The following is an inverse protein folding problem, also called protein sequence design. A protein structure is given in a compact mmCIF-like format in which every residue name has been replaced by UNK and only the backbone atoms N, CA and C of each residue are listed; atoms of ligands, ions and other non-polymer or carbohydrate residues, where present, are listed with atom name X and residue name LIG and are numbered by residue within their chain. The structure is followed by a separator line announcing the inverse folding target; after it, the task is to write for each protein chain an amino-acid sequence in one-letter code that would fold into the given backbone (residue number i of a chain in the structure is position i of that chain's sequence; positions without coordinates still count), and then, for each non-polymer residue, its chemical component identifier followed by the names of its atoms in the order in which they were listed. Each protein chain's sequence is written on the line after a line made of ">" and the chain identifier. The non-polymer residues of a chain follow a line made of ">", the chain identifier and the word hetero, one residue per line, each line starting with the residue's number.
data_IF_898473442981
#
_entry.id   IF_898473442981
#
_cell.length_a   1.000
_cell.length_b   1.000
_cell.length_c   1.000
_cell.angle_alpha   90.00
_cell.angle_beta   90.00
_cell.angle_gamma   90.00
#
_symmetry.space_group_name_H-M   'P 1'
#
loop_
_entity.id
_entity.type
_entity.pdbx_description
1 polymer ?
#
# COMPACT_ATOMS: atom_id res chain seq x y z
N UNK A 1 18.35 -3.03 -12.53
CA UNK A 1 17.87 -2.40 -14.45
C UNK A 1 18.55 -1.02 -14.22
N UNK A 2 19.36 -0.74 -15.17
CA UNK A 2 20.38 -0.09 -15.27
C UNK A 2 19.71 0.51 -16.31
N UNK A 3 19.50 0.63 -17.74
CA UNK A 3 18.76 0.99 -18.53
C UNK A 3 17.69 1.08 -18.67
N UNK A 4 16.48 1.72 -18.46
CA UNK A 4 15.36 2.05 -18.77
C UNK A 4 14.70 3.50 -18.96
N UNK A 5 14.00 3.63 -19.11
CA UNK A 5 13.43 4.84 -20.21
C UNK A 5 13.44 6.28 -19.03
N UNK A 6 13.05 5.94 -17.65
CA UNK A 6 13.48 6.73 -16.59
C UNK A 6 14.56 7.13 -16.30
N UNK A 7 15.38 5.95 -16.27
CA UNK A 7 16.73 6.71 -16.53
C UNK A 7 17.19 7.53 -17.32
N UNK A 8 17.03 7.23 -18.37
CA UNK A 8 17.84 7.80 -19.93
C UNK A 8 17.13 9.63 -19.65
N UNK A 9 15.53 9.34 -19.09
CA UNK A 9 15.29 10.46 -18.95
C UNK A 9 15.80 11.73 -17.83
N UNK A 10 16.21 11.19 -16.64
CA UNK A 10 16.82 11.70 -15.77
C UNK A 10 18.19 12.34 -16.11
N UNK A 11 19.29 11.16 -16.83
CA UNK A 11 19.82 11.47 -17.10
C UNK A 11 20.41 12.74 -18.43
N UNK A 12 19.31 13.01 -19.25
CA UNK A 12 19.09 13.39 -20.22
C UNK A 12 18.94 15.11 -19.62
N UNK A 13 17.84 15.23 -18.89
CA UNK A 13 16.97 16.17 -17.96
C UNK A 13 18.38 16.68 -17.42
N UNK A 14 19.13 16.27 -16.78
CA UNK A 14 20.11 16.78 -15.22
C UNK A 14 21.74 16.63 -15.95
N UNK A 15 21.81 16.08 -16.96
CA UNK A 15 23.22 15.69 -17.26
C UNK A 15 24.09 14.64 -16.14
N UNK A 16 23.43 13.86 -15.55
CA UNK A 16 23.98 13.19 -14.20
C UNK A 16 23.95 11.81 -15.10
N UNK A 17 25.36 11.58 -15.27
CA UNK A 17 25.33 10.07 -15.69
C UNK A 17 25.21 8.91 -14.04
N UNK A 18 24.71 8.10 -14.26
CA UNK A 18 23.61 7.11 -13.86
C UNK A 18 24.85 5.44 -13.30
N UNK A 19 25.64 5.73 -12.48
CA UNK A 19 26.41 3.87 -12.04
C UNK A 19 25.39 3.14 -11.04
N UNK A 20 24.96 2.12 -11.63
CA UNK A 20 24.05 1.72 -10.48
C UNK A 20 24.91 0.15 -10.39
N UNK A 21 25.90 0.68 -9.23
CA UNK A 21 26.24 -0.52 -8.60
C UNK A 21 25.69 -1.95 -8.14
N UNK A 22 24.82 -1.79 -7.59
CA UNK A 22 23.81 -3.23 -7.21
C UNK A 22 22.41 -2.71 -7.47
N UNK A 23 21.53 -3.71 -8.21
CA UNK A 23 20.42 -4.48 -8.55
C UNK A 23 20.01 -5.34 -8.21
N UNK A 24 19.79 -5.09 -7.07
CA UNK A 24 18.93 -6.36 -5.91
C UNK A 24 17.63 -6.27 -5.29
N UNK A 25 16.49 -7.01 -5.03
CA UNK A 25 15.41 -7.00 -4.61
C UNK A 25 15.02 -7.65 -3.34
N UNK A 26 14.24 -7.76 -2.46
CA UNK A 26 13.58 -8.25 -1.51
C UNK A 26 14.94 -8.96 -0.35
N UNK A 27 15.13 -9.86 0.26
CA UNK A 27 15.85 -10.07 1.46
C UNK A 27 17.21 -10.81 0.86
N UNK A 28 17.70 -10.76 -0.60
CA UNK A 28 19.08 -10.51 -1.15
C UNK A 28 19.33 -8.93 -0.88
N UNK A 29 18.60 -8.19 -1.39
CA UNK A 29 19.13 -6.65 -1.10
C UNK A 29 19.34 -6.40 0.52
N UNK A 30 18.44 -6.51 1.41
CA UNK A 30 19.41 -6.69 3.13
C UNK A 30 20.74 -7.15 3.13
N UNK A 31 20.59 -8.49 3.06
CA UNK A 31 21.81 -9.10 3.40
C UNK A 31 23.01 -8.39 2.27
N UNK A 32 22.66 -8.01 0.94
CA UNK A 32 24.14 -7.03 0.64
C UNK A 32 24.03 -5.84 0.74
N UNK A 33 23.24 -4.85 0.98
CA UNK A 33 23.06 -3.93 1.74
C UNK A 33 24.26 -3.71 3.54
N UNK A 34 23.46 -5.11 4.13
CA UNK A 34 24.40 -5.22 5.74
C UNK A 34 25.48 -5.50 5.52
N UNK A 35 25.82 -6.50 4.04
CA UNK A 35 26.94 -6.60 4.20
C UNK A 35 28.43 -5.36 3.74
N UNK A 36 27.58 -4.67 2.53
CA UNK A 36 28.45 -3.00 1.59
C UNK A 36 28.53 -2.08 3.59
N UNK A 37 27.51 -2.30 4.24
CA UNK A 37 28.18 -1.42 5.30
C UNK A 37 28.92 -1.82 6.30
N UNK A 38 29.31 -2.92 5.88
CA UNK A 38 30.82 -3.60 6.74
C UNK A 38 32.06 -3.37 6.36
N UNK A 39 31.80 -2.74 4.87
CA UNK A 39 33.23 -2.07 3.94
C UNK A 39 32.91 -0.57 3.83
N UNK A 40 33.80 0.21 4.72
CA UNK A 40 33.16 1.81 4.32
C UNK A 40 33.57 2.60 3.62
N UNK A 41 34.90 2.04 2.90
CA UNK A 41 35.70 2.69 1.83
C UNK A 41 35.35 2.00 0.75
N UNK A 42 33.91 0.82 0.42
CA UNK A 42 33.40 0.53 -0.75
C UNK A 42 32.11 1.30 -0.69
N UNK A 43 31.61 2.13 -0.20
CA UNK A 43 30.37 2.73 -0.12
C UNK A 43 29.83 3.53 -1.00
N UNK A 44 28.44 3.30 -2.24
CA UNK A 44 28.49 4.49 -2.96
C UNK A 44 27.78 5.58 -2.82
N UNK A 45 28.03 6.59 -3.84
CA UNK A 45 27.83 7.91 -3.06
C UNK A 45 26.06 8.02 -2.59
N UNK A 46 25.65 7.53 -3.38
CA UNK A 46 23.86 7.36 -1.86
C UNK A 46 23.21 5.93 -2.46
N UNK A 47 22.33 5.50 -1.86
CA UNK A 47 21.31 4.51 -1.76
C UNK A 47 20.15 4.79 -2.21
N UNK A 48 19.17 4.17 -2.56
CA UNK A 48 17.82 3.58 -2.80
C UNK A 48 17.09 2.59 -2.57
N UNK A 49 16.96 2.38 -1.14
CA UNK A 49 16.65 1.55 -0.36
C UNK A 49 15.47 1.32 0.41
N UNK A 50 14.57 0.59 0.46
CA UNK A 50 13.70 1.31 1.35
C UNK A 50 13.75 -0.23 2.25
N UNK A 51 15.05 -1.25 2.28
CA UNK A 51 15.48 -2.07 3.20
C UNK A 51 16.23 -1.78 4.53
N UNK A 52 15.93 -0.59 5.35
CA UNK A 52 16.34 -0.11 6.54
C UNK A 52 15.38 0.03 7.49
N UNK A 53 15.66 0.00 8.80
CA UNK A 53 14.26 0.25 9.83
C UNK A 53 15.45 2.06 10.50
N UNK A 54 14.38 2.42 11.21
CA UNK A 54 14.90 3.57 11.89
C UNK A 54 16.12 3.13 12.53
N UNK A 55 15.98 1.90 13.21
CA UNK A 55 16.97 1.85 14.09
C UNK A 55 18.55 1.50 13.44
N UNK A 56 18.11 0.89 12.31
CA UNK A 56 19.41 0.57 11.52
C UNK A 56 19.77 2.43 10.52
N UNK A 57 19.17 2.22 10.49
CA UNK A 57 19.90 3.76 10.19
C UNK A 57 20.53 5.07 11.26
N UNK A 58 19.69 4.91 12.07
CA UNK A 58 20.17 5.29 13.43
C UNK A 58 21.67 4.83 13.42
N UNK A 59 21.71 3.02 13.49
CA UNK A 59 23.36 2.79 14.00
C UNK A 59 24.28 3.57 12.82
N UNK A 60 23.85 3.37 11.48
CA UNK A 60 25.08 3.91 10.29
C UNK A 60 25.23 5.52 10.64
N UNK A 61 24.60 6.09 11.10
CA UNK A 61 24.69 7.79 11.23
C UNK A 61 25.46 7.64 12.47
N UNK A 62 25.71 6.93 13.24
CA UNK A 62 26.17 7.05 14.72
C UNK A 62 27.65 6.68 14.35
N UNK A 63 27.45 5.47 13.52
CA UNK A 63 28.95 5.35 12.58
C UNK A 63 29.49 6.06 11.70
N UNK A 64 29.26 6.81 11.48
CA UNK A 64 29.86 7.82 10.59
C UNK A 64 29.69 7.65 9.29
N UNK A 65 28.70 6.52 8.67
CA UNK A 65 28.46 5.61 7.76
C UNK A 65 27.90 6.48 6.05
N UNK A 66 26.88 7.11 6.89
CA UNK A 66 25.64 7.85 6.09
C UNK A 66 25.88 9.08 6.58
N UNK A 67 26.10 10.48 5.87
CA UNK A 67 25.59 12.13 6.68
C UNK A 67 24.27 12.43 6.94
N UNK A 68 23.96 13.25 7.79
CA UNK A 68 23.10 14.23 8.00
C UNK A 68 22.66 15.24 6.44
N UNK A 69 21.34 15.43 6.15
CA UNK A 69 20.80 16.16 5.25
C UNK A 69 20.28 17.12 5.27
N UNK A 70 20.29 17.58 6.62
CA UNK A 70 19.72 19.15 7.44
C UNK A 70 20.02 20.56 6.34
N UNK A 71 21.42 20.49 6.18
CA UNK A 71 22.25 21.36 5.84
C UNK A 71 21.68 21.84 4.50
N UNK A 72 21.61 20.86 3.49
CA UNK A 72 21.17 20.72 2.14
C UNK A 72 19.76 20.77 2.36
N UNK A 73 19.33 20.19 2.71
CA UNK A 73 17.45 19.99 2.60
C UNK A 73 17.13 21.45 2.70
N UNK A 74 18.03 22.38 3.54
CA UNK A 74 17.84 23.59 3.33
C UNK A 74 17.39 24.84 2.30
N UNK A 75 18.33 24.40 0.81
CA UNK A 75 18.05 24.76 -0.34
C UNK A 75 17.26 23.99 -1.41
N UNK A 76 16.63 22.81 -0.72
CA UNK A 76 15.74 21.96 -1.50
C UNK A 76 14.03 22.60 -1.48
N UNK A 77 14.29 22.90 -2.35
CA UNK A 77 12.66 23.74 -2.87
C UNK A 77 11.53 23.01 -2.74
N UNK A 78 11.56 21.85 -3.85
CA UNK A 78 10.59 21.35 -4.06
C UNK A 78 10.33 20.34 -2.84
N UNK A 79 11.36 19.39 -1.99
CA UNK A 79 11.36 19.75 -0.74
C UNK A 79 10.38 20.00 0.32
N UNK A 80 10.78 21.41 0.51
CA UNK A 80 10.19 22.01 1.53
C UNK A 80 8.88 22.70 0.99
N UNK A 81 8.45 22.67 -0.29
CA UNK A 81 7.24 23.37 -0.78
C UNK A 81 6.25 21.86 -0.44
N UNK A 82 6.56 20.96 -0.38
CA UNK A 82 5.59 19.65 -0.17
C UNK A 82 5.41 19.61 1.55
N UNK A 83 6.84 20.21 1.92
CA UNK A 83 6.46 20.10 3.21
C UNK A 83 5.29 20.61 4.13
N UNK A 84 5.24 21.86 3.37
CA UNK A 84 4.23 22.76 3.66
C UNK A 84 2.33 21.96 3.96
N UNK A 85 2.32 20.80 2.25
CA UNK A 85 1.30 20.16 2.79
C UNK A 85 1.29 18.51 3.28
N UNK A 86 2.78 17.99 3.65
CA UNK A 86 2.87 16.56 4.38
C UNK A 86 3.45 17.06 5.58
N UNK A 87 2.90 17.51 5.95
CA UNK A 87 2.99 18.25 7.66
C UNK A 87 3.60 16.87 8.76
N UNK A 88 3.50 16.22 8.71
CA UNK A 88 3.86 15.13 9.53
C UNK A 88 5.67 14.56 8.74
N UNK A 89 5.57 14.56 7.50
CA UNK A 89 7.09 14.10 6.76
C UNK A 89 8.53 14.58 7.40
N UNK A 90 8.77 15.57 8.15
CA UNK A 90 9.66 16.58 8.14
C UNK A 90 10.11 15.83 9.82
N UNK A 91 8.93 15.38 10.60
CA UNK A 91 9.26 14.84 11.81
C UNK A 91 8.78 13.50 11.80
N UNK A 92 8.69 12.36 10.95
CA UNK A 92 8.70 11.32 10.58
C UNK A 92 9.87 10.84 10.01
N UNK A 93 10.96 11.78 9.39
CA UNK A 93 12.44 11.60 9.13
C UNK A 93 13.39 12.16 9.69
N UNK A 94 12.61 13.09 11.28
CA UNK A 94 14.03 13.50 11.78
C UNK A 94 14.09 12.23 12.57
N UNK A 95 15.13 11.77 12.76
CA UNK A 95 15.97 10.49 13.85
C UNK A 95 16.14 11.39 15.38
N UNK A 96 16.16 10.51 16.02
CA UNK A 96 16.36 10.72 17.89
C UNK A 96 17.34 11.25 18.39
N UNK A 97 18.35 12.07 17.10
CA UNK A 97 19.69 13.11 17.31
C UNK A 97 19.22 14.19 16.77
N UNK A 98 18.01 14.42 16.23
CA UNK A 98 17.23 15.32 15.81
C UNK A 98 18.02 15.89 14.65
N UNK A 99 18.36 14.91 14.00
CA UNK A 99 18.66 14.98 12.16
C UNK A 99 18.01 14.22 11.32
N UNK A 100 18.44 14.57 10.00
CA UNK A 100 17.26 13.94 9.01
C UNK A 100 18.43 13.34 7.79
N UNK A 101 18.38 12.15 7.91
CA UNK A 101 19.60 11.28 7.12
C UNK A 101 19.00 10.60 5.69
N UNK A 102 17.69 10.76 5.31
CA UNK A 102 16.74 10.35 4.19
C UNK A 102 15.94 11.49 3.66
N UNK A 103 16.44 11.04 2.02
CA UNK A 103 14.80 12.15 1.85
C UNK A 103 13.20 11.81 1.64
N UNK A 104 13.19 10.68 1.89
CA UNK A 104 12.27 9.73 2.05
C UNK A 104 11.14 10.21 1.12
N UNK A 105 9.93 8.71 1.26
CA UNK A 105 9.18 8.94 -0.11
C UNK A 105 8.06 8.20 0.97
N UNK A 106 6.34 8.76 0.39
CA UNK A 106 5.40 7.59 1.23
C UNK A 106 4.12 8.29 0.26
N UNK A 107 3.03 7.57 0.34
CA UNK A 107 1.79 7.94 -0.34
C UNK A 107 0.92 8.31 1.00
N UNK A 108 0.10 9.55 0.68
CA UNK A 108 -0.76 9.94 1.21
C UNK A 108 -2.38 9.23 0.54
N UNK A 109 -2.55 8.29 -0.30
CA UNK A 109 -3.55 8.17 -1.24
C UNK A 109 -5.00 7.77 0.02
N UNK A 110 -5.87 7.97 0.00
CA UNK A 110 -7.44 7.81 1.11
C UNK A 110 -6.95 6.39 1.02
N UNK A 111 -7.25 5.76 0.22
CA UNK A 111 -7.51 4.40 -0.11
C UNK A 111 -6.63 3.43 0.37
N UNK A 112 -5.12 3.88 0.54
CA UNK A 112 -3.82 3.49 1.59
C UNK A 112 -4.35 3.77 3.17
N UNK A 113 -4.68 4.85 3.50
CA UNK A 113 -5.23 5.14 4.64
C UNK A 113 -5.80 3.79 5.28
N UNK A 114 -7.11 3.64 4.70
CA UNK A 114 -8.03 2.56 5.14
C UNK A 114 -7.87 1.28 4.28
N UNK A 115 -7.61 0.79 4.38
CA UNK A 115 -6.22 -0.68 3.07
C UNK A 115 -7.27 -1.59 3.89
N UNK A 116 -7.85 -1.57 4.87
CA UNK A 116 -7.80 -3.07 5.43
C UNK A 116 -9.57 -3.38 4.91
N UNK A 117 -9.93 -4.39 4.19
CA UNK A 117 -11.47 -4.04 3.48
C UNK A 117 -11.54 -5.47 3.31
N UNK A 118 -13.22 -5.52 3.31
CA UNK A 118 -13.50 -7.34 3.40
C UNK A 118 -14.17 -7.01 1.84
N UNK A 119 -13.87 -8.16 1.18
CA UNK A 119 -14.87 -8.61 0.13
C UNK A 119 -15.58 -9.57 0.19
N UNK A 120 -17.15 -9.07 -0.26
CA UNK A 120 -17.97 -10.36 -0.49
C UNK A 120 -18.60 -10.80 -2.07
N UNK A 121 -18.47 -11.93 -2.14
CA UNK A 121 -19.24 -12.50 -3.67
C UNK A 121 -20.67 -12.55 -3.37
N UNK A 122 -21.46 -11.44 -4.40
CA UNK A 122 -22.42 -10.68 -4.43
C UNK A 122 -23.82 -11.90 -4.81
N UNK A 123 -23.17 -12.87 -6.07
CA UNK A 123 -24.78 -14.13 -6.02
C UNK A 123 -24.58 -14.43 -5.18
N UNK A 124 -23.78 -15.08 -4.16
CA UNK A 124 -24.18 -15.77 -2.81
C UNK A 124 -24.69 -14.99 -1.76
N UNK A 125 -24.46 -13.49 -1.50
CA UNK A 125 -25.41 -12.81 -1.18
C UNK A 125 -27.04 -12.59 -1.70
N UNK A 126 -27.09 -12.83 -3.11
CA UNK A 126 -28.64 -12.99 -3.37
C UNK A 126 -29.26 -14.37 -3.31
N UNK A 127 -28.15 -15.28 -3.32
CA UNK A 127 -28.84 -16.68 -3.32
C UNK A 127 -29.20 -16.99 -1.94
N UNK A 128 -28.41 -16.80 -0.86
CA UNK A 128 -28.54 -17.23 0.81
C UNK A 128 -28.75 -16.04 1.62
N UNK A 129 -29.46 -14.96 1.20
CA UNK A 129 -29.37 -13.76 2.19
C UNK A 129 -30.62 -12.41 1.39
N UNK A 130 -31.17 -13.12 0.57
CA UNK A 130 -31.95 -12.21 -0.40
C UNK A 130 -31.56 -10.84 -0.98
N UNK A 131 -30.12 -10.99 -1.06
CA UNK A 131 -29.39 -9.41 -1.21
C UNK A 131 -28.98 -9.10 -0.17
N UNK A 132 -29.05 -8.95 0.65
CA UNK A 132 -29.03 -8.24 2.05
C UNK A 132 -27.22 -8.58 2.66
N UNK A 133 -26.90 -7.78 2.13
CA UNK A 133 -25.22 -7.21 2.80
C UNK A 133 -25.48 -7.78 4.11
N UNK A 134 -24.39 -8.70 5.12
CA UNK A 134 -24.07 -8.52 6.82
C UNK A 134 -23.89 -7.10 7.37
N UNK A 135 -24.18 -6.49 8.10
CA UNK A 135 -24.27 -5.27 8.61
C UNK A 135 -23.60 -5.02 10.07
N UNK A 136 -24.04 -6.66 10.83
CA UNK A 136 -23.50 -6.63 12.10
C UNK A 136 -22.94 -7.98 12.14
N UNK A 137 -21.72 -7.89 13.41
CA UNK A 137 -21.45 -9.33 13.56
C UNK A 137 -22.48 -10.47 13.64
N UNK A 138 -23.23 -10.30 13.94
CA UNK A 138 -24.54 -11.41 14.56
C UNK A 138 -24.79 -12.10 12.54
N UNK A 139 -25.37 -11.19 11.99
CA UNK A 139 -25.76 -11.23 10.99
C UNK A 139 -24.60 -12.33 9.67
N UNK A 140 -23.36 -11.38 9.86
CA UNK A 140 -21.96 -11.67 9.35
C UNK A 140 -21.90 -13.50 9.48
N UNK A 141 -22.34 -13.60 10.60
CA UNK A 141 -22.01 -15.07 11.58
C UNK A 141 -23.41 -16.04 10.86
N UNK A 142 -24.32 -15.61 10.74
CA UNK A 142 -25.55 -16.41 10.40
C UNK A 142 -25.17 -16.44 8.33
N UNK A 143 -25.05 -15.45 7.89
CA UNK A 143 -24.42 -15.34 7.09
C UNK A 143 -23.53 -17.08 6.26
N UNK A 144 -22.25 -16.40 7.38
CA UNK A 144 -20.98 -17.40 6.86
C UNK A 144 -21.25 -18.72 7.30
N UNK A 145 -22.48 -19.30 8.19
CA UNK A 145 -23.33 -20.54 8.64
C UNK A 145 -23.71 -20.93 7.26
N UNK A 146 -24.66 -20.27 6.75
CA UNK A 146 -25.54 -20.32 5.56
C UNK A 146 -24.16 -20.70 4.07
N UNK A 147 -23.03 -19.82 4.01
CA UNK A 147 -22.34 -20.76 2.91
C UNK A 147 -21.45 -21.79 3.66
N UNK A 148 -21.42 -22.15 4.07
CA UNK A 148 -20.97 -23.62 4.79
C UNK A 148 -21.70 -24.44 4.69
N UNK A 149 -22.99 -24.53 5.07
CA UNK A 149 -24.25 -25.54 5.04
C UNK A 149 -25.05 -25.71 4.30
N UNK A 150 -25.06 -24.83 3.04
CA UNK A 150 -26.00 -25.10 1.96
C UNK A 150 -25.59 -25.19 0.47
N UNK A 151 -24.13 -25.48 0.20
CA UNK A 151 -23.66 -25.77 -0.80
C UNK A 151 -24.35 -24.79 -2.20
N UNK A 152 -24.08 -23.35 -1.44
CA UNK A 152 -24.63 -22.30 -2.94
C UNK A 152 -23.48 -22.50 -4.21
N UNK A 153 -22.76 -23.13 -4.57
CA UNK A 153 -21.72 -23.29 -5.98
C UNK A 153 -22.53 -24.54 -6.50
N UNK A 154 -23.25 -25.52 -5.56
CA UNK A 154 -24.03 -26.43 -6.23
C UNK A 154 -23.63 -27.58 -6.68
N UNK A 155 -22.13 -27.74 -6.11
CA UNK A 155 -21.57 -29.29 -6.53
C UNK A 155 -21.46 -30.43 -6.00
N UNK A 156 -22.84 -30.51 -4.91
CA UNK A 156 -22.96 -31.40 -4.30
C UNK A 156 -22.23 -31.94 -2.71
N UNK A 157 -21.26 -30.96 -2.56
CA UNK A 157 -20.28 -30.91 -1.41
C UNK A 157 -20.33 -29.55 -0.77
N UNK A 158 -20.77 -30.13 0.90
CA UNK A 158 -20.48 -28.81 1.75
C UNK A 158 -18.48 -28.54 1.78
N UNK A 159 -18.11 -27.80 0.99
CA UNK A 159 -16.28 -27.14 0.91
C UNK A 159 -16.56 -25.71 0.86
N UNK A 160 -17.59 -25.43 0.70
CA UNK A 160 -17.35 -23.66 0.50
C UNK A 160 -16.36 -23.20 1.75
N UNK A 161 -15.89 -22.35 1.68
CA UNK A 161 -14.91 -21.18 2.84
C UNK A 161 -15.47 -20.10 2.83
N UNK A 162 -16.24 -19.69 3.98
CA UNK A 162 -17.27 -18.63 4.32
C UNK A 162 -16.12 -17.63 4.25
N UNK A 163 -15.05 -18.00 5.15
CA UNK A 163 -14.19 -16.23 4.94
C UNK A 163 -12.65 -16.98 4.74
N UNK A 164 -11.77 -15.89 4.17
CA UNK A 164 -10.32 -16.51 3.99
C UNK A 164 -9.68 -15.35 3.92
N UNK A 165 -8.59 -15.63 4.61
CA UNK A 165 -6.80 -14.58 3.95
C UNK A 165 -6.05 -14.85 3.85
N UNK A 166 -4.85 -14.45 3.95
CA UNK A 166 -3.48 -14.85 4.76
C UNK A 166 -2.76 -14.04 5.15
N UNK A 167 -1.87 -14.33 5.97
CA UNK A 167 -1.12 -13.16 6.62
C UNK A 167 0.71 -12.48 6.06
N UNK A 168 0.28 -11.12 5.95
CA UNK A 168 1.71 -11.36 5.13
C UNK A 168 2.00 -10.10 3.70
N UNK A 169 -0.06 -10.32 3.55
CA UNK A 169 0.08 -9.60 2.29
C UNK A 169 -0.46 -8.15 2.76
N UNK A 170 -1.10 -7.54 1.29
CA UNK A 170 -1.22 -5.93 1.97
C UNK A 170 -2.93 -6.15 2.22
N UNK A 171 -2.97 -6.14 3.56
CA UNK A 171 -4.12 -5.87 3.92
C UNK A 171 -5.26 -7.50 4.35
N UNK A 172 -4.47 -8.77 4.05
CA UNK A 172 -5.32 -9.82 3.66
C UNK A 172 -5.43 -10.39 4.51
N UNK A 173 -5.43 -10.18 5.76
CA UNK A 173 -5.45 -10.13 7.16
C UNK A 173 -6.89 -9.78 7.71
N UNK A 174 -8.42 -11.08 7.89
CA UNK A 174 -9.52 -10.93 7.96
C UNK A 174 -9.23 -9.99 9.63
N UNK A 175 -8.42 -10.89 10.44
CA UNK A 175 -8.56 -10.29 11.71
C UNK A 175 -8.31 -9.11 12.05
N UNK A 176 -7.54 -8.47 11.49
CA UNK A 176 -7.44 -6.91 11.57
C UNK A 176 -8.78 -5.91 11.03
N UNK A 177 -9.92 -6.64 10.20
CA UNK A 177 -11.14 -5.78 9.96
C UNK A 177 -12.03 -6.17 10.82
N UNK A 178 -11.71 -7.78 11.31
CA UNK A 178 -12.53 -7.91 12.32
C UNK A 178 -13.15 -7.68 13.92
N UNK A 179 -11.54 -7.18 14.12
CA UNK A 179 -11.07 -6.67 15.77
C UNK A 179 -11.60 -4.95 15.87
N UNK A 180 -11.53 -4.46 14.74
CA UNK A 180 -12.31 -3.21 14.67
C UNK A 180 -14.12 -2.86 14.72
N UNK A 181 -14.99 -4.25 14.22
CA UNK A 181 -16.20 -4.34 15.12
C UNK A 181 -16.16 -3.87 16.91
N UNK A 182 -15.34 -4.28 17.47
CA UNK A 182 -14.97 -4.54 18.64
C UNK A 182 -14.34 -3.21 19.46
N UNK A 183 -13.15 -3.12 18.79
CA UNK A 183 -12.54 -1.68 19.34
C UNK A 183 -11.83 -1.19 18.49
N UNK A 184 -11.09 -0.04 18.44
CA UNK A 184 -10.55 0.44 17.27
C UNK A 184 -9.06 0.39 17.36
N UNK A 185 -8.30 -1.07 16.60
CA UNK A 185 -7.05 -1.21 16.33
C UNK A 185 -6.78 -0.78 15.22
N UNK A 186 -5.82 -0.21 15.15
CA UNK A 186 -5.10 0.09 13.98
C UNK A 186 -3.52 -1.12 13.84
N UNK A 187 -4.08 -2.08 12.67
CA UNK A 187 -2.93 -2.82 12.60
C UNK A 187 -2.06 -3.94 13.23
N UNK A 188 -2.52 -4.42 14.48
CA UNK A 188 -2.24 -4.97 15.53
C UNK A 188 -1.06 -6.07 15.11
N UNK A 189 -1.51 -6.72 13.83
CA UNK A 189 0.00 -8.16 13.74
C UNK A 189 0.83 -7.67 12.62
N UNK A 190 0.97 -6.13 12.09
CA UNK A 190 1.54 -6.21 10.70
C UNK A 190 3.26 -6.37 10.99
N UNK A 191 3.54 -7.34 10.70
CA UNK A 191 5.34 -8.40 10.21
C UNK A 191 6.07 -7.30 9.39
N UNK A 192 5.52 -6.69 8.56
CA UNK A 192 6.01 -5.96 7.37
C UNK A 192 6.57 -4.50 7.61
N UNK A 193 5.49 -3.75 8.64
CA UNK A 193 6.36 -2.84 9.11
C UNK A 193 5.55 -2.63 10.55
N UNK A 194 6.44 -2.84 11.93
CA UNK A 194 6.58 -3.23 13.06
C UNK A 194 6.58 -1.16 13.54
N UNK A 195 6.25 0.06 12.87
CA UNK A 195 6.88 0.53 13.21
C UNK A 195 5.53 1.52 13.42
N UNK A 196 4.21 1.34 12.93
CA UNK A 196 2.90 2.28 13.56
C UNK A 196 1.94 1.72 13.29
N UNK A 197 1.54 1.10 14.63
CA UNK A 197 0.09 0.84 14.18
C UNK A 197 0.01 -0.44 15.38
N UNK A 198 0.77 -1.55 15.81
CA UNK A 198 0.81 -2.47 16.40
C UNK A 198 -0.10 -2.24 17.46
N UNK A 199 -1.74 -2.05 17.01
CA UNK A 199 -2.28 -2.08 18.48
C UNK A 199 -2.34 -0.34 18.91
N UNK A 200 -1.85 0.84 18.59
CA UNK A 200 -1.63 1.56 19.11
C UNK A 200 -2.71 2.61 18.51
N UNK A 201 -3.15 3.46 19.18
CA UNK A 201 -4.93 4.52 19.06
C UNK A 201 -4.22 5.63 19.46
N UNK A 202 -4.76 6.69 18.84
CA UNK A 202 -4.96 8.15 20.01
C UNK A 202 -6.59 8.05 20.01
N UNK A 203 -6.96 8.51 21.40
CA UNK A 203 -7.95 8.85 21.94
C UNK A 203 -8.63 9.73 21.03
N UNK A 204 -9.55 10.47 21.37
CA UNK A 204 -10.70 11.84 21.19
C UNK A 204 -9.69 12.80 22.09
N UNK A 205 -9.36 12.98 23.12
CA UNK A 205 -8.78 13.46 24.35
C UNK A 205 -7.38 13.29 24.14
N UNK A 206 -6.53 12.84 23.35
CA UNK A 206 -5.31 12.75 22.60
C UNK A 206 -4.53 11.92 23.37
N UNK A 207 -4.81 11.21 24.23
CA UNK A 207 -4.64 9.89 25.03
C UNK A 207 -3.80 9.13 23.69
N UNK A 208 -2.37 8.23 23.98
CA UNK A 208 -2.31 7.16 23.45
C UNK A 208 -2.62 5.57 24.35
N UNK A 209 -3.51 5.41 23.43
CA UNK A 209 -3.87 3.91 23.91
C UNK A 209 -3.37 2.77 23.21
N UNK A 210 -3.30 1.25 24.05
CA UNK A 210 -3.04 0.24 23.42
C UNK A 210 -4.13 -0.95 23.26
N UNK A 211 -4.62 -1.11 22.09
CA UNK A 211 -6.14 -1.98 22.05
C UNK A 211 -5.79 -3.26 22.52
N UNK A 212 -4.57 -4.19 22.51
CA UNK A 212 -4.47 -5.46 22.63
C UNK A 212 -4.62 -5.60 24.53
N UNK A 213 -4.68 -4.82 25.29
CA UNK A 213 -4.84 -5.45 26.63
C UNK A 213 -6.26 -4.47 26.77
N UNK A 214 -7.32 -3.93 26.31
CA UNK A 214 -8.37 -3.67 26.30
C UNK A 214 -9.81 -5.00 26.25
N UNK A 215 -10.62 -4.98 27.23
CA UNK A 215 -11.26 -6.25 27.33
C UNK A 215 -12.02 -6.43 26.18
N UNK A 216 -12.66 -5.54 25.35
CA UNK A 216 -13.14 -5.52 23.88
C UNK A 216 -12.21 -6.21 23.01
N UNK A 217 -10.89 -5.65 22.91
CA UNK A 217 -10.29 -6.88 22.09
C UNK A 217 -10.25 -8.56 22.40
N UNK A 218 -10.09 -8.90 23.35
CA UNK A 218 -10.59 -9.80 24.47
C UNK A 218 -11.76 -10.43 23.65
N UNK A 219 -12.66 -9.70 23.72
CA UNK A 219 -14.05 -10.13 22.92
C UNK A 219 -14.10 -10.05 21.69
N UNK A 220 -13.37 -9.36 21.07
CA UNK A 220 -13.59 -9.58 19.22
C UNK A 220 -11.98 -11.05 19.07
N UNK A 221 -10.97 -11.20 20.08
CA UNK A 221 -10.25 -12.80 19.88
C UNK A 221 -11.28 -13.75 20.24
N UNK A 222 -12.18 -13.74 21.09
CA UNK A 222 -13.34 -14.41 21.59
C UNK A 222 -14.33 -15.29 20.19
N UNK A 223 -14.81 -13.62 19.40
CA UNK A 223 -15.43 -14.20 18.39
C UNK A 223 -14.11 -14.44 17.02
N UNK A 224 -13.35 -14.28 16.97
CA UNK A 224 -12.75 -14.82 15.83
C UNK A 224 -12.50 -16.17 16.10
N UNK A 225 -12.40 -16.50 17.40
CA UNK A 225 -11.96 -18.20 17.46
C UNK A 225 -13.51 -18.97 17.28
N UNK A 226 -14.36 -18.49 17.66
CA UNK A 226 -15.53 -19.19 17.28
C UNK A 226 -15.51 -19.46 16.21
N UNK A 227 -15.74 -18.29 15.03
CA UNK A 227 -15.18 -17.98 13.92
C UNK A 227 -14.46 -19.53 13.28
N UNK A 228 -13.03 -19.50 14.06
CA UNK A 228 -11.89 -20.37 13.61
C UNK A 228 -12.67 -22.08 13.58
N UNK A 229 -12.84 -22.31 14.91
CA UNK A 229 -13.03 -23.35 15.53
C UNK A 229 -14.35 -24.15 14.91
N UNK A 230 -15.55 -23.02 14.31
CA UNK A 230 -16.84 -23.46 13.75
C UNK A 230 -16.30 -23.69 12.57
N UNK A 231 -15.09 -23.32 11.53
CA UNK A 231 -14.77 -23.67 10.52
C UNK A 231 -15.39 -22.48 9.17
N UNK A 232 -15.59 -21.30 10.20
CA UNK A 232 -16.09 -20.08 9.20
C UNK A 232 -15.26 -19.03 8.79
N UNK A 233 -13.93 -19.30 9.46
CA UNK A 233 -12.61 -18.51 9.19
C UNK A 233 -11.84 -19.58 8.77
N UNK A 234 -11.05 -19.60 7.23
CA UNK A 234 -10.66 -20.91 7.02
C UNK A 234 -9.33 -20.83 8.08
N UNK A 235 -8.70 -22.27 8.15
CA UNK A 235 -7.95 -22.72 9.25
C UNK A 235 -6.81 -22.35 8.76
N UNK A 236 -6.89 -22.47 7.07
CA UNK A 236 -5.32 -22.02 6.31
C UNK A 236 -5.17 -20.44 6.64
N UNK A 237 -5.76 -19.63 6.94
CA UNK A 237 -5.53 -18.54 6.98
C UNK A 237 -4.40 -17.84 7.83
N UNK A 238 -3.70 -18.43 8.70
CA UNK A 238 -2.63 -18.57 9.66
C UNK A 238 -1.39 -19.17 8.76
N UNK A 239 -1.82 -19.92 7.88
CA UNK A 239 -0.48 -20.88 7.76
C UNK A 239 -0.27 -21.07 5.56
N UNK A 240 -1.58 -20.45 5.32
CA UNK A 240 -1.18 -20.00 3.75
C UNK A 240 -0.28 -18.94 3.28
N UNK A 241 0.36 -19.58 2.10
CA UNK A 241 0.69 -18.37 1.73
C UNK A 241 0.21 -17.53 0.52
N UNK A 242 0.62 -16.32 -0.37
CA UNK A 242 -0.08 -15.71 -1.73
C UNK A 242 -0.57 -16.56 -2.64
N UNK A 243 0.38 -17.62 -3.04
CA UNK A 243 -0.26 -18.81 -4.17
C UNK A 243 -0.92 -19.24 -3.47
N UNK A 244 -0.91 -20.35 -2.67
CA UNK A 244 -2.22 -21.37 -2.28
C UNK A 244 -3.75 -20.44 -1.49
N UNK A 245 -3.81 -19.12 -1.01
CA UNK A 245 -4.68 -17.80 -0.75
C UNK A 245 -5.44 -17.69 -2.77
N UNK A 246 -4.87 -17.61 -3.72
CA UNK A 246 -4.72 -17.26 -4.89
C UNK A 246 -5.32 -18.17 -5.67
N UNK A 247 -5.03 -19.38 -5.20
CA UNK A 247 -5.37 -20.72 -5.91
C UNK A 247 -6.86 -21.31 -5.06
N UNK A 248 -7.09 -20.65 -4.07
CA UNK A 248 -8.26 -20.81 -3.59
C UNK A 248 -9.37 -20.30 -3.84
N UNK A 249 -8.82 -19.17 -4.34
CA UNK A 249 -10.06 -17.60 -4.64
C UNK A 249 -10.74 -17.54 -5.90
N UNK A 250 -9.56 -18.13 -7.01
CA UNK A 250 -9.75 -18.17 -8.29
C UNK A 250 -10.21 -19.73 -8.45
N UNK A 251 -10.26 -20.51 -7.89
CA UNK A 251 -10.68 -22.02 -8.16
C UNK A 251 -11.82 -21.92 -9.38
N UNK A 252 -12.04 -22.78 -10.44
CA UNK A 252 -13.26 -22.72 -11.10
C UNK A 252 -14.52 -23.46 -10.31
N UNK A 253 -14.53 -23.91 -9.17
CA UNK A 253 -15.59 -24.18 -8.25
C UNK A 253 -16.50 -23.02 -7.87
N UNK A 254 -15.85 -21.37 -7.52
CA UNK A 254 -16.33 -21.25 -6.87
C UNK A 254 -16.26 -21.14 -5.23
N UNK A 255 -15.01 -21.12 -4.30
CA UNK A 255 -15.44 -21.69 -2.95
C UNK A 255 -15.62 -20.91 -2.19
N UNK A 256 -15.29 -19.61 -2.47
CA UNK A 256 -15.39 -18.21 -1.40
C UNK A 256 -16.50 -17.28 -1.48
N UNK A 257 -16.40 -17.43 -0.36
CA UNK A 257 -17.66 -16.11 -0.37
C UNK A 257 -17.16 -15.11 1.01
N UNK A 258 -16.24 -14.46 0.82
CA UNK A 258 -15.64 -13.39 1.59
C UNK A 258 -13.68 -13.77 1.37
N UNK A 259 -13.54 -12.82 1.13
CA UNK A 259 -11.71 -12.65 1.62
C UNK A 259 -11.28 -11.07 1.88
N UNK A 260 -10.44 -11.35 2.73
CA UNK A 260 -9.53 -9.62 3.04
C UNK A 260 -8.58 -9.35 2.08
N UNK A 261 -8.84 -8.32 1.28
CA UNK A 261 -7.35 -7.58 0.88
C UNK A 261 -7.71 -6.23 1.28
N UNK A 262 -6.34 -5.32 0.38
CA UNK A 262 -6.53 -4.51 0.13
C UNK A 262 -7.11 -3.54 -1.36
N UNK A 263 -7.50 -4.75 -2.18
CA UNK A 263 -7.75 -4.83 -3.24
C UNK A 263 -8.78 -5.76 -3.38
N UNK A 264 -9.27 -6.03 -4.38
CA UNK A 264 -10.27 -7.98 -5.18
C UNK A 264 -8.91 -7.99 -5.42
N UNK A 265 -8.69 -9.58 -4.98
CA UNK A 265 -7.87 -10.54 -5.66
C UNK A 265 -8.32 -12.00 -6.58
N UNK A 266 -9.97 -11.65 -6.41
CA UNK A 266 -10.59 -12.60 -7.40
C UNK A 266 -10.08 -12.07 -8.91
N UNK A 267 -9.95 -13.02 -9.59
CA UNK A 267 -10.01 -12.66 -11.04
C UNK A 267 -9.32 -11.44 -11.57
N UNK A 268 -8.37 -11.38 -10.60
CA UNK A 268 -6.97 -10.22 -10.25
C UNK A 268 -6.45 -10.04 -12.09
N UNK A 269 -6.06 -11.47 -12.81
CA UNK A 269 -5.84 -11.08 -14.33
C UNK A 269 -6.23 -9.86 -15.30
N UNK A 270 -7.88 -10.51 -15.15
CA UNK A 270 -8.87 -10.13 -15.98
C UNK A 270 -9.29 -8.54 -15.61
N UNK A 271 -9.25 -8.37 -14.51
CA UNK A 271 -9.28 -6.99 -13.61
C UNK A 271 -8.53 -5.93 -14.20
N UNK A 272 -7.10 -6.39 -13.78
CA UNK A 272 -5.30 -5.74 -14.12
C UNK A 272 -5.30 -5.40 -15.60
N UNK A 273 -5.83 -6.05 -16.42
CA UNK A 273 -6.19 -5.90 -17.63
C UNK A 273 -7.57 -5.08 -18.30
N UNK A 274 -8.54 -5.08 -17.53
CA UNK A 274 -9.66 -4.09 -17.94
C UNK A 274 -10.75 -4.69 -18.51
N UNK A 275 -10.43 -6.33 -18.64
CA UNK A 275 -11.42 -7.10 -19.08
C UNK A 275 -12.79 -7.36 -18.05
N UNK A 276 -13.71 -7.55 -18.58
CA UNK A 276 -15.07 -8.55 -18.15
C UNK A 276 -14.49 -9.78 -17.59
N UNK A 277 -14.94 -10.18 -16.44
CA UNK A 277 -14.64 -11.01 -15.47
C UNK A 277 -15.46 -11.06 -14.17
N UNK A 278 -15.50 -12.46 -13.39
CA UNK A 278 -16.16 -12.56 -12.15
C UNK A 278 -15.28 -11.30 -11.08
N UNK A 279 -14.35 -10.96 -11.27
CA UNK A 279 -13.80 -9.89 -10.21
C UNK A 279 -15.40 -8.67 -10.17
N UNK A 280 -16.16 -8.73 -11.06
CA UNK A 280 -16.85 -7.97 -10.94
C UNK A 280 -18.71 -8.38 -9.79
N UNK A 281 -18.47 -9.62 -10.03
CA UNK A 281 -19.00 -9.98 -8.41
C UNK A 281 -18.61 -9.38 -7.36
N UNK A 282 -18.07 -9.25 -7.18
CA UNK A 282 -17.44 -9.14 -5.75
C UNK A 282 -17.41 -7.52 -5.42
N UNK A 283 -18.35 -7.41 -4.24
CA UNK A 283 -17.97 -6.10 -3.63
C UNK A 283 -17.28 -5.74 -2.50
N UNK A 284 -16.87 -4.48 -2.23
CA UNK A 284 -16.38 -4.23 -0.78
C UNK A 284 -16.94 -3.98 -0.03
N UNK A 285 -17.38 -4.20 1.21
CA UNK A 285 -18.18 -4.17 2.26
C UNK A 285 -17.70 -3.16 3.18
N UNK A 286 -18.64 -2.14 3.74
CA UNK A 286 -18.20 -1.37 4.98
C UNK A 286 -18.51 -2.38 6.17
N UNK A 287 -17.16 -2.13 7.49
CA UNK A 287 -17.01 -2.89 8.38
C UNK A 287 -18.90 -3.22 9.44
N UNK A 288 -18.63 -4.33 9.76
CA UNK A 288 -19.93 -4.78 10.34
C UNK A 288 -19.85 -4.09 11.86
N UNK A 289 -20.99 -3.75 12.35
CA UNK A 289 -21.20 -3.37 13.68
C UNK A 289 -21.19 -4.01 14.70
N UNK A 290 -19.94 -4.30 15.91
CA UNK A 290 -20.69 -5.00 17.05
C UNK A 290 -21.03 -4.98 17.61
N UNK A 291 -21.39 -5.60 19.05
CA UNK A 291 -22.03 -5.88 19.45
C UNK A 291 -22.66 -4.75 20.50
N UNK A 292 -21.60 -3.84 20.61
CA UNK A 292 -21.71 -3.01 22.00
C UNK A 292 -21.59 -1.21 20.80
N UNK A 293 -21.85 -1.57 19.37
CA UNK A 293 -22.32 -0.33 18.45
C UNK A 293 -20.84 0.00 18.02
N UNK A 294 -20.38 -0.84 18.03
CA UNK A 294 -19.06 -0.23 17.41
C UNK A 294 -18.58 -0.52 16.15
N UNK A 295 -18.17 0.19 15.30
CA UNK A 295 -18.27 0.19 13.55
C UNK A 295 -16.75 1.15 13.21
N UNK A 296 -16.40 0.15 13.11
CA UNK A 296 -14.84 1.27 12.75
C UNK A 296 -14.09 0.78 11.77
N UNK A 297 -13.21 1.17 11.21
CA UNK A 297 -11.78 0.95 9.98
C UNK A 297 -10.43 0.63 10.76
N UNK A 298 -9.72 -0.13 10.45
CA UNK A 298 -8.14 -0.17 11.06
C UNK A 298 -7.69 1.37 10.22
N UNK A 299 -6.93 2.33 10.86
CA UNK A 299 -6.70 2.79 9.74
C UNK A 299 -4.77 2.64 9.59
N UNK A 300 -4.23 3.02 8.42
CA UNK A 300 -2.79 2.85 8.26
C UNK A 300 -2.13 4.22 8.64
N UNK A 301 -1.09 4.09 9.53
CA UNK A 301 -0.68 5.50 9.29
C UNK A 301 0.42 5.64 8.21
N UNK A 302 0.21 7.07 7.37
CA UNK A 302 1.28 7.21 6.83
C UNK A 302 2.83 7.63 7.55
N UNK A 303 3.88 6.27 6.73
CA UNK A 303 5.12 6.87 7.06
C UNK A 303 6.14 7.03 6.23
N UNK A 304 6.59 8.56 5.75
CA UNK A 304 7.62 8.54 5.00
C UNK A 304 8.64 7.66 5.12
N UNK A 305 8.76 7.86 6.17
CA UNK A 305 10.19 6.39 6.89
C UNK A 305 10.30 5.38 5.70
N UNK A 306 8.99 4.68 5.60
CA UNK A 306 8.82 3.43 5.38
C UNK A 306 9.21 3.51 4.18
N UNK A 307 9.71 4.43 3.45
CA UNK A 307 10.14 4.34 2.19
C UNK A 307 11.48 4.88 2.44
N UNK A 308 12.54 4.52 2.85
CA UNK A 308 13.89 4.99 3.22
C UNK A 308 14.86 5.00 2.50
N UNK A 309 14.02 6.49 1.92
CA UNK A 309 14.92 6.53 -0.26
C UNK A 309 15.81 7.79 0.18
N UNK A 310 17.06 7.80 -0.71
CA UNK A 310 17.72 9.06 -0.88
C UNK A 310 19.15 8.88 0.26
N UNK A 311 19.49 8.46 0.96
CA UNK A 311 19.92 8.18 1.95
C UNK A 311 21.92 8.04 1.28
N UNK A 312 22.61 9.56 1.54
CA UNK A 312 23.73 9.65 1.27
C UNK A 312 25.15 9.00 2.61
N UNK A 313 25.95 8.32 1.29
CA UNK A 313 26.78 7.81 2.38
C UNK A 313 28.34 8.73 2.58
N UNK A 314 28.71 8.71 3.31
CA UNK A 314 30.49 9.36 3.95
C UNK A 314 31.27 9.69 2.55
N UNK A 315 31.08 8.90 1.38
CA UNK A 315 31.98 8.73 0.24
C UNK A 315 31.79 9.54 -0.56
N UNK A 316 30.19 9.95 -0.62
CA UNK A 316 30.22 10.97 -1.66
C UNK A 316 30.91 12.55 -1.75
N UNK A 317 31.25 12.25 -3.00
CA UNK A 317 32.18 13.62 -2.71
C UNK A 317 31.28 15.45 -3.23
N UNK A 318 29.85 14.86 -3.38
CA UNK A 318 29.14 15.89 -4.01
C UNK A 318 28.21 15.69 -3.62
N UNK A 319 27.75 15.87 -2.44
CA UNK A 319 26.44 15.99 -1.41
C UNK A 319 25.15 16.63 -2.19
N UNK A 320 25.82 18.00 -2.66
CA UNK A 320 24.87 19.02 -2.76
C UNK A 320 24.24 18.40 -3.98
N UNK A 321 24.67 18.04 -4.99
CA UNK A 321 24.69 17.52 -6.42
C UNK A 321 23.59 16.48 -6.25
N UNK A 322 23.54 15.26 -5.63
CA UNK A 322 22.86 14.13 -5.28
C UNK A 322 21.39 14.99 -4.66
N UNK A 323 21.46 15.95 -3.54
CA UNK A 323 20.32 16.39 -2.76
C UNK A 323 19.52 17.19 -4.31
N UNK A 324 20.20 18.20 -4.88
CA UNK A 324 19.34 18.46 -6.00
C UNK A 324 18.78 17.44 -6.83
N UNK A 325 19.39 16.44 -7.28
CA UNK A 325 19.08 15.60 -8.30
C UNK A 325 17.76 15.11 -7.29
N UNK A 326 17.50 15.02 -5.96
CA UNK A 326 16.44 14.25 -5.35
C UNK A 326 15.18 15.37 -5.26
N UNK A 327 15.44 16.68 -4.95
CA UNK A 327 15.23 17.56 -4.72
C UNK A 327 14.21 17.55 -6.54
N UNK A 328 14.68 17.77 -7.45
CA UNK A 328 14.62 17.94 -8.73
C UNK A 328 13.61 16.53 -9.19
N UNK A 329 13.62 15.31 -8.29
CA UNK A 329 13.14 14.82 -8.69
C UNK A 329 11.36 14.62 -7.63
N UNK A 330 11.58 14.95 -6.38
CA UNK A 330 10.76 15.60 -5.87
C UNK A 330 9.42 17.06 -6.33
N UNK A 331 10.39 17.19 -7.68
CA UNK A 331 9.34 18.02 -8.26
C UNK A 331 7.83 17.90 -8.46
N UNK A 332 6.56 18.30 -9.14
CA UNK A 332 5.43 17.37 -9.51
C UNK A 332 6.01 16.89 -10.98
N UNK A 333 6.63 17.63 -11.61
CA UNK A 333 6.88 17.00 -13.06
C UNK A 333 7.86 15.27 -12.83
N UNK A 334 9.17 15.34 -12.23
CA UNK A 334 9.70 14.60 -11.76
C UNK A 334 8.86 13.38 -11.35
N UNK A 335 8.33 13.39 -9.78
CA UNK A 335 7.14 12.27 -9.34
C UNK A 335 6.20 11.79 -10.51
N UNK A 336 5.08 12.68 -11.19
CA UNK A 336 4.66 12.15 -12.40
C UNK A 336 5.28 11.30 -13.14
N UNK A 337 6.32 11.52 -13.70
CA UNK A 337 6.84 10.91 -14.74
C UNK A 337 7.25 9.29 -13.78
N UNK A 338 8.00 9.86 -12.50
CA UNK A 338 8.40 8.29 -12.23
C UNK A 338 7.12 7.43 -11.98
N UNK A 339 6.00 7.83 -11.68
CA UNK A 339 4.66 6.82 -11.55
C UNK A 339 4.67 6.73 -12.25
N UNK A 340 4.16 7.17 -13.57
CA UNK A 340 3.19 7.47 -14.46
C UNK A 340 4.23 7.49 -16.06
N UNK A 341 5.30 7.53 -16.01
CA UNK A 341 5.92 7.60 -17.25
C UNK A 341 6.56 8.54 -17.83
N UNK A 342 6.64 9.54 -19.18
CA UNK A 342 6.92 10.52 -19.92
C UNK A 342 5.97 11.12 -20.32
N UNK A 343 5.33 12.33 -20.19
CA UNK A 343 4.58 13.12 -20.61
C UNK A 343 4.39 12.97 -21.63
N UNK A 344 3.63 12.65 -22.88
CA UNK A 344 2.51 13.01 -23.99
C UNK A 344 2.91 11.29 -24.73
N UNK A 345 3.74 10.18 -23.45
CA UNK A 345 3.77 9.36 -24.06
C UNK A 345 2.74 8.39 -23.28
N UNK A 346 2.72 8.13 -22.07
CA UNK A 346 2.13 7.49 -20.92
C UNK A 346 1.19 8.07 -20.51
N UNK A 347 1.31 9.93 -19.88
CA UNK A 347 0.23 10.36 -19.03
C UNK A 347 0.21 11.67 -19.84
N UNK A 348 -0.53 12.76 -20.06
CA UNK A 348 -1.19 13.98 -20.14
C UNK A 348 -1.82 14.90 -19.80
N UNK A 349 -2.32 16.08 -19.72
CA UNK A 349 -3.25 16.53 -19.11
C UNK A 349 -4.25 16.21 -19.59
N UNK A 350 -5.56 16.36 -18.78
CA UNK A 350 -6.83 16.73 -19.94
C UNK A 350 -7.94 17.20 -18.69
N UNK A 351 -8.54 18.34 -19.52
CA UNK A 351 -9.46 19.11 -18.95
C UNK A 351 -11.12 18.73 -18.85
N UNK A 352 -11.53 17.18 -19.06
CA UNK A 352 -13.07 16.55 -19.31
C UNK A 352 -13.28 15.61 -19.11
N UNK A 353 -14.23 15.21 -18.43
CA UNK A 353 -14.64 13.53 -18.39
C UNK A 353 -14.40 13.71 -16.65
N UNK A 354 -14.75 12.26 -16.02
CA UNK A 354 -14.92 12.14 -14.53
C UNK A 354 -13.87 11.57 -14.05
N UNK A 355 -13.07 12.07 -13.12
CA UNK A 355 -11.80 11.98 -11.96
C UNK A 355 -12.12 10.61 -11.10
N UNK A 356 -11.13 10.14 -10.47
CA UNK A 356 -11.18 8.84 -9.73
C UNK A 356 -12.10 9.46 -8.23
N UNK A 357 -11.56 10.69 -8.30
CA UNK A 357 -12.87 11.52 -7.41
C UNK A 357 -14.03 11.77 -7.16
N UNK A 358 -14.81 11.49 -8.41
CA UNK A 358 -15.93 11.88 -9.02
C UNK A 358 -15.85 13.63 -9.67
N UNK A 359 -14.71 14.09 -9.18
CA UNK A 359 -14.69 15.49 -10.05
C UNK A 359 -14.47 15.70 -11.52
N UNK A 360 -14.15 16.63 -12.45
CA UNK A 360 -13.78 16.92 -13.37
C UNK A 360 -11.65 16.00 -13.32
N UNK A 361 -11.99 15.14 -14.34
CA UNK A 361 -10.32 14.84 -14.59
C UNK A 361 -9.42 16.00 -15.03
N UNK A 362 -7.97 15.89 -14.93
CA UNK A 362 -7.28 16.69 -15.21
C UNK A 362 -5.58 15.89 -15.72
N UNK A 363 -5.62 14.77 -15.63
CA UNK A 363 -4.90 13.68 -16.17
C UNK A 363 -5.40 12.53 -16.49
N UNK A 364 -4.84 12.22 -17.74
CA UNK A 364 -4.89 10.77 -18.50
C UNK A 364 -3.99 9.87 -18.50
N UNK A 365 -3.93 8.66 -18.36
CA UNK A 365 -2.93 7.45 -18.94
C UNK A 365 -3.40 7.30 -20.28
N UNK A 366 -2.36 7.15 -21.30
CA UNK A 366 -2.15 6.91 -22.25
C UNK A 366 -1.61 5.35 -22.63
N UNK A 367 -2.03 4.35 -23.18
CA UNK A 367 -1.75 3.27 -23.00
C UNK A 367 -0.57 3.72 -24.65
N UNK A 368 0.61 2.88 -24.19
CA UNK A 368 2.15 3.14 -24.72
C UNK A 368 1.77 2.09 -26.32
N UNK A 369 2.71 2.81 -27.08
CA UNK A 369 2.62 1.70 -28.18
C UNK A 369 2.65 0.22 -27.51
N UNK A 370 2.35 -0.80 -28.49
CA UNK A 370 2.38 -2.12 -28.31
C UNK A 370 4.15 -2.56 -27.98
N UNK A 371 5.15 -1.86 -28.58
CA UNK A 371 6.34 -2.40 -28.36
C UNK A 371 7.03 -1.67 -27.18
N UNK A 372 6.24 -0.44 -26.59
CA UNK A 372 6.70 -0.27 -24.95
C UNK A 372 7.14 -0.72 -24.31
N UNK A 373 8.00 -1.27 -23.82
CA UNK A 373 8.02 -2.18 -22.39
C UNK A 373 7.74 -1.50 -21.04
N UNK A 374 6.97 -2.20 -20.79
CA UNK A 374 6.26 -1.41 -19.58
C UNK A 374 6.94 -1.96 -18.28
N UNK A 375 7.99 -2.95 -18.06
CA UNK A 375 8.04 -3.35 -17.32
C UNK A 375 9.91 -2.39 -16.77
N UNK A 376 10.34 -2.87 -18.34
CA UNK A 376 11.95 -2.38 -18.26
C UNK A 376 11.73 -1.09 -18.12
N UNK A 377 10.86 0.08 -18.64
CA UNK A 377 10.97 1.18 -18.39
C UNK A 377 10.45 2.04 -17.37
N UNK A 378 10.17 1.17 -16.25
CA UNK A 378 9.94 2.01 -15.20
C UNK A 378 8.59 2.91 -15.01
N UNK A 379 7.51 2.13 -15.86
CA UNK A 379 5.93 2.56 -15.57
C UNK A 379 5.94 2.14 -14.26
N UNK A 380 5.32 2.77 -13.48
CA UNK A 380 5.52 2.51 -11.86
C UNK A 380 3.70 2.05 -11.48
N UNK A 381 3.20 1.24 -12.26
CA UNK A 381 2.33 0.83 -11.00
C UNK A 381 3.15 -0.43 -10.64
N UNK A 382 3.95 -0.71 -10.96
CA UNK A 382 5.28 -1.54 -10.24
C UNK A 382 6.12 -1.20 -8.65
N UNK A 383 5.60 -0.40 -8.16
CA UNK A 383 6.28 0.30 -6.97
C UNK A 383 7.58 -0.51 -6.58
N UNK A 384 8.06 -1.77 -7.41
CA UNK A 384 9.12 -2.59 -7.31
C UNK A 384 10.01 -2.51 -7.58
N UNK A 385 10.27 -1.31 -8.72
CA UNK A 385 11.31 -0.68 -9.33
C UNK A 385 11.60 0.44 -9.70
N UNK A 386 10.74 1.80 -9.27
CA UNK A 386 11.21 2.87 -8.90
C UNK A 386 11.72 3.19 -7.95
N UNK A 387 12.80 2.89 -7.38
CA UNK A 387 13.61 2.91 -5.72
C UNK A 387 14.23 4.95 -5.96
N UNK A 388 13.50 5.80 -6.44
CA UNK A 388 13.76 6.98 -6.55
C UNK A 388 13.15 7.79 -5.83
N UNK A 389 13.61 8.76 -4.58
CA UNK A 389 12.66 9.49 -3.66
C UNK A 389 11.36 10.28 -4.68
N UNK A 390 9.99 9.99 -4.68
CA UNK A 390 8.87 10.79 -5.27
C UNK A 390 8.78 11.84 -4.15
N UNK A 391 8.37 13.00 -4.63
CA UNK A 391 6.62 13.73 -3.85
C UNK A 391 6.09 12.95 -3.85
N UNK A 392 5.52 12.20 -2.66
CA UNK A 392 4.28 11.55 -2.84
C UNK A 392 2.96 12.41 -2.23
N UNK A 393 3.08 13.28 -1.65
CA UNK A 393 2.50 14.73 -1.46
C UNK A 393 2.19 15.02 -3.11
N UNK A 394 2.41 14.85 -3.89
CA UNK A 394 1.39 15.31 -5.79
C UNK A 394 0.24 14.55 -4.88
N UNK A 395 -0.41 13.56 -4.38
CA UNK A 395 -1.40 12.92 -4.07
C UNK A 395 -2.18 14.29 -2.94
N UNK A 396 -1.40 15.12 -2.16
CA UNK A 396 -2.50 16.02 -1.19
C UNK A 396 -2.08 17.43 -2.13
N UNK A 397 -1.06 17.83 -2.85
CA UNK A 397 -0.75 18.81 -3.32
C UNK A 397 -2.21 19.41 -4.57
N UNK A 398 -2.77 18.46 -4.85
CA UNK A 398 -3.24 19.08 -6.40
C UNK A 398 -4.34 17.58 -5.96
N UNK A 399 -5.06 18.10 -4.97
CA UNK A 399 -6.13 16.46 -4.54
C UNK A 399 -5.92 15.21 -5.51
N UNK A 400 -4.46 15.09 -5.27
CA UNK A 400 -3.63 13.64 -6.15
C UNK A 400 -4.32 13.39 -7.43
N UNK A 401 -2.93 13.22 -7.70
CA UNK A 401 -2.80 12.59 -9.36
C UNK A 401 -3.79 11.93 -9.84
N UNK A 402 -3.88 10.52 -8.74
CA UNK A 402 -4.58 9.21 -8.85
C UNK A 402 -6.01 10.06 -8.53
N UNK A 403 -6.63 11.04 -7.42
CA UNK A 403 -7.77 11.26 -7.66
C UNK A 403 -8.30 11.91 -8.45
N UNK A 404 -7.43 12.73 -9.61
CA UNK A 404 -7.56 13.34 -10.69
C UNK A 404 -7.53 12.42 -11.88
N UNK A 405 -6.95 11.70 -11.96
CA UNK A 405 -7.16 11.05 -13.10
C UNK A 405 -8.43 9.96 -13.76
N UNK A 406 -8.56 10.72 -15.24
CA UNK A 406 -9.63 10.43 -15.89
C UNK A 406 -10.35 9.09 -15.90
N UNK A 407 -11.28 8.76 -15.46
CA UNK A 407 -11.73 7.33 -15.45
C UNK A 407 -13.01 6.59 -16.48
N UNK A 408 -12.35 6.19 -17.34
CA UNK A 408 -13.13 5.62 -18.93
C UNK A 408 -14.47 4.85 -18.10
N UNK A 409 -14.34 4.09 -17.21
CA UNK A 409 -15.55 3.49 -17.01
C UNK A 409 -15.23 3.21 -15.37
N UNK A 410 -16.24 4.20 -14.65
CA UNK A 410 -15.85 3.92 -13.19
C UNK A 410 -16.02 2.35 -13.05
N UNK A 411 -17.04 1.73 -13.07
CA UNK A 411 -17.37 0.15 -12.78
C UNK A 411 -16.58 -0.58 -12.89
N UNK A 412 -15.44 -0.23 -13.54
CA UNK A 412 -14.37 -1.00 -14.05
C UNK A 412 -12.65 -0.79 -13.83
N UNK A 413 -13.08 0.42 -13.29
CA UNK A 413 -11.80 1.44 -12.52
C UNK A 413 -11.23 0.78 -11.49
N UNK A 414 -10.30 0.27 -11.05
CA UNK A 414 -9.95 0.08 -9.88
C UNK A 414 -9.90 1.67 -8.93
N UNK A 415 -8.88 2.22 -9.21
CA UNK A 415 -8.72 3.02 -8.29
C UNK A 415 -10.18 3.91 -7.80
N UNK A 416 -10.95 4.32 -8.95
CA UNK A 416 -12.29 4.55 -8.43
C UNK A 416 -12.93 3.94 -7.40
N UNK A 417 -13.08 2.24 -7.93
CA UNK A 417 -14.13 1.36 -7.03
C UNK A 417 -13.33 1.59 -5.84
N UNK A 418 -11.47 1.34 -5.58
CA UNK A 418 -10.61 1.64 -3.88
C UNK A 418 -11.20 2.88 -3.23
N UNK A 419 -11.08 4.38 -4.16
CA UNK A 419 -11.67 5.87 -3.18
C UNK A 419 -13.06 5.81 -2.69
N UNK A 420 -14.01 4.89 -4.02
CA UNK A 420 -15.15 5.27 -3.32
C UNK A 420 -15.61 4.10 -2.22
N UNK A 421 -14.85 2.83 -2.79
CA UNK A 421 -15.30 2.01 -1.28
C UNK A 421 -14.46 2.24 -0.10
N UNK A 422 -13.22 3.05 0.00
CA UNK A 422 -13.05 3.81 1.48
C UNK A 422 -13.38 5.29 2.15
N UNK A 423 -14.53 5.75 1.63
CA UNK A 423 -15.59 6.85 1.57
C UNK A 423 -16.88 5.97 2.74
#
# INVERSE_FOLDING_TARGET
>A
MQENYVTDWIEEQTNIHLNFVYDVDGDEAKTKLNLLMTDPDSLPDFFLTTCWTKAELSLYAEQGLIIPLDDYLADAKNWNESNEVCLSRKADLTMNDGHIYSFGSGSESFHNVYQNRMWIYMPWVEQLNDGHVPETTEELYEYLVKVKTQDPNGNGVNDEIPMTGYLGGWSTDPTVWLINSFVQCNNPLSNTNPTIGAGFNISADGQVEYAPIKDEYRNALSYISKLYEEGLLDQQTFTQDSTQFAATLNSDEHLVALHAAGRNQADKANFDAGLDGTWSDWKCIVPVEGPDGVRLAARSNISYFASCRGVISKNCEYPEIVVALFDWLASKEGSLTQQYGVKGVTWDFVDDGISVAGETAKYKTMAAADDYDWIGNGYARNYEHTSWPSDVCIDSLDTAFKSSILVKDPAKNLEYILYHAAK
#
